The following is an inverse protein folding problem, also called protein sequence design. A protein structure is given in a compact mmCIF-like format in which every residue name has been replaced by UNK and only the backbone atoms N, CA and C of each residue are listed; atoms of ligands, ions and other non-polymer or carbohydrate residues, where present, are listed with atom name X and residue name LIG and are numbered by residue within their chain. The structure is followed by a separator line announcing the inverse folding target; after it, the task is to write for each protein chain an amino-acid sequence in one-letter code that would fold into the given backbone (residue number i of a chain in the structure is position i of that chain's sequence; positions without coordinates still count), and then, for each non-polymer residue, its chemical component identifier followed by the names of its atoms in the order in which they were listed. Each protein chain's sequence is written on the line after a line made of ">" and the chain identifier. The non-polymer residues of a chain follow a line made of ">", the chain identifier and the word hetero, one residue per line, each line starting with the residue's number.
data_IF_824246775401
#
_entry.id   IF_824246775401
#
_cell.length_a   1.000
_cell.length_b   1.000
_cell.length_c   1.000
_cell.angle_alpha   90.00
_cell.angle_beta   90.00
_cell.angle_gamma   90.00
#
_symmetry.space_group_name_H-M   'P 1'
#
loop_
_entity.id
_entity.type
_entity.pdbx_description
1 polymer ?
#
# COMPACT_ATOMS: atom_id res chain seq x y z
N UNK A 1 -25.76 -4.74 6.31
CA UNK A 1 -25.37 -5.68 7.71
C UNK A 1 -25.92 -4.86 8.59
N UNK A 2 -25.81 -3.41 8.71
CA UNK A 2 -26.92 -3.39 10.34
C UNK A 2 -27.90 -2.76 10.08
N UNK A 3 -28.75 -4.49 10.02
CA UNK A 3 -30.39 -3.89 10.22
C UNK A 3 -31.00 -4.57 11.51
N UNK A 4 -30.24 -5.24 12.30
CA UNK A 4 -31.11 -5.59 13.97
C UNK A 4 -30.47 -4.54 14.87
N UNK A 5 -30.97 -3.79 15.43
CA UNK A 5 -30.66 -3.12 16.61
C UNK A 5 -29.45 -2.94 17.61
N UNK A 6 -28.57 -3.30 16.90
CA UNK A 6 -26.91 -4.22 17.03
C UNK A 6 -26.51 -2.66 17.97
N UNK A 7 -26.20 -2.56 19.05
CA UNK A 7 -25.67 -2.30 20.54
C UNK A 7 -23.97 -2.04 20.23
N UNK A 8 -23.40 -3.03 19.39
CA UNK A 8 -22.14 -3.26 19.19
C UNK A 8 -22.08 -3.97 17.73
N UNK A 9 -20.60 -3.20 17.22
CA UNK A 9 -20.36 -3.62 15.82
C UNK A 9 -19.33 -3.77 15.79
N UNK A 10 -18.79 -4.83 15.45
CA UNK A 10 -17.26 -5.43 15.08
C UNK A 10 -17.00 -5.10 13.91
N UNK A 11 -15.85 -4.79 13.19
CA UNK A 11 -15.31 -4.71 12.20
C UNK A 11 -13.63 -4.86 11.88
N UNK A 12 -13.55 -5.93 11.30
CA UNK A 12 -12.24 -6.36 11.01
C UNK A 12 -11.67 -6.17 9.82
N UNK A 13 -10.29 -5.47 10.01
CA UNK A 13 -9.87 -4.57 8.71
C UNK A 13 -10.83 -3.74 7.41
N UNK A 14 -11.95 -3.14 8.08
CA UNK A 14 -12.80 -2.66 7.17
C UNK A 14 -12.17 -1.95 5.92
N UNK A 15 -10.87 -1.53 6.10
CA UNK A 15 -10.45 -0.45 5.01
C UNK A 15 -9.17 -1.33 4.25
N UNK A 16 -8.67 -2.58 3.99
CA UNK A 16 -8.20 -3.56 3.04
C UNK A 16 -8.33 -3.47 1.60
N UNK A 17 -9.52 -3.30 1.57
CA UNK A 17 -9.84 -3.67 -0.13
C UNK A 17 -11.20 -2.43 -0.69
N UNK A 18 -10.92 -1.15 0.03
CA UNK A 18 -11.38 -0.04 -0.58
C UNK A 18 -10.82 1.22 -0.90
N UNK A 19 -11.42 1.90 -1.64
CA UNK A 19 -10.03 3.21 -2.39
C UNK A 19 -10.21 4.33 -1.14
N UNK A 20 -9.54 5.59 -1.44
CA UNK A 20 -9.39 6.46 -0.28
C UNK A 20 -10.97 7.23 -0.32
N UNK A 21 -11.60 7.58 -0.88
CA UNK A 21 -12.96 8.05 -1.44
C UNK A 21 -13.95 7.58 -0.37
N UNK A 22 -14.30 5.99 -0.55
CA UNK A 22 -14.87 4.72 0.69
C UNK A 22 -14.33 4.45 1.48
N UNK A 23 -12.82 5.01 1.94
CA UNK A 23 -12.52 4.89 3.07
C UNK A 23 -13.01 6.02 4.33
N UNK A 24 -13.07 7.58 3.46
CA UNK A 24 -13.64 8.61 4.19
C UNK A 24 -15.41 8.54 4.73
N UNK A 25 -16.40 7.94 2.99
CA UNK A 25 -17.37 7.69 3.61
C UNK A 25 -17.60 6.69 4.49
N UNK A 26 -16.63 5.53 4.63
CA UNK A 26 -17.08 4.55 6.30
C UNK A 26 -16.52 5.55 7.65
N UNK A 27 -15.56 6.17 7.42
CA UNK A 27 -15.08 7.12 8.92
C UNK A 27 -16.82 7.88 9.21
N UNK A 28 -17.06 8.26 8.20
CA UNK A 28 -18.32 8.86 8.83
C UNK A 28 -19.48 8.45 8.89
N UNK A 29 -19.86 7.12 8.66
CA UNK A 29 -20.12 6.52 8.75
C UNK A 29 -20.34 6.15 10.22
N UNK A 30 -18.75 5.71 10.59
CA UNK A 30 -18.41 4.97 11.98
C UNK A 30 -18.67 6.05 12.87
N UNK A 31 -18.72 7.18 12.35
CA UNK A 31 -19.07 8.67 13.55
C UNK A 31 -20.50 8.80 13.57
N UNK A 32 -21.00 8.80 12.89
CA UNK A 32 -22.82 8.17 12.72
C UNK A 32 -23.00 7.29 13.88
N UNK A 33 -22.77 6.30 13.49
CA UNK A 33 -22.76 5.01 14.55
C UNK A 33 -22.77 5.44 15.67
N UNK A 34 -21.41 6.21 16.05
CA UNK A 34 -21.33 6.79 17.61
C UNK A 34 -22.13 7.73 18.22
N UNK A 35 -22.57 8.61 17.39
CA UNK A 35 -23.82 9.53 17.69
C UNK A 35 -24.79 8.90 18.14
N UNK A 36 -25.45 7.55 17.71
CA UNK A 36 -26.47 6.62 17.82
C UNK A 36 -26.10 5.76 19.22
N UNK A 37 -24.97 6.08 20.07
CA UNK A 37 -24.72 5.36 21.20
C UNK A 37 -24.55 3.55 20.91
N UNK A 38 -24.18 3.70 19.21
CA UNK A 38 -23.45 2.08 19.48
C UNK A 38 -21.92 2.13 19.27
N UNK A 39 -21.71 0.92 20.19
CA UNK A 39 -20.50 0.75 20.20
C UNK A 39 -19.29 0.36 19.51
N UNK A 40 -18.41 0.39 19.10
CA UNK A 40 -17.47 -0.02 17.61
C UNK A 40 -16.27 -0.63 18.11
N UNK A 41 -15.99 -1.92 17.61
CA UNK A 41 -14.69 -2.51 17.71
C UNK A 41 -14.21 -2.45 16.90
N UNK A 42 -12.91 -1.73 16.25
CA UNK A 42 -12.32 -1.76 14.68
C UNK A 42 -10.68 -2.45 15.26
N UNK A 43 -10.93 -3.79 14.35
CA UNK A 43 -9.41 -4.76 13.97
C UNK A 43 -8.72 -4.01 12.87
N UNK A 44 -7.78 -2.95 13.51
CA UNK A 44 -6.71 -2.83 11.64
C UNK A 44 -4.79 -2.93 12.45
N UNK A 45 -4.52 -2.83 11.48
CA UNK A 45 -2.73 -2.66 11.34
C UNK A 45 -2.70 -1.18 10.99
N UNK A 46 -3.80 -0.45 10.16
CA UNK A 46 -3.18 0.53 10.05
C UNK A 46 -3.36 1.86 11.35
N UNK A 47 -2.22 2.18 11.44
CA UNK A 47 -2.02 3.49 12.15
C UNK A 47 -2.69 4.72 11.93
N UNK A 48 -2.85 5.32 10.87
CA UNK A 48 -3.51 6.19 10.64
C UNK A 48 -5.43 6.14 10.89
N UNK A 49 -5.80 5.32 10.66
CA UNK A 49 -7.16 4.60 10.86
C UNK A 49 -7.62 4.88 12.59
N UNK A 50 -6.33 4.19 13.23
CA UNK A 50 -6.44 4.00 14.50
C UNK A 50 -6.39 5.77 15.11
N UNK A 51 -5.95 6.74 14.67
CA UNK A 51 -5.53 8.04 15.27
C UNK A 51 -6.83 9.00 14.56
N UNK A 52 -7.20 8.87 13.57
CA UNK A 52 -8.41 9.30 12.93
C UNK A 52 -9.87 8.75 13.54
N UNK A 53 -10.01 7.82 13.78
CA UNK A 53 -11.33 6.87 14.36
C UNK A 53 -11.71 6.28 16.05
N UNK A 54 -10.12 6.18 16.64
CA UNK A 54 -10.51 5.51 17.47
C UNK A 54 -10.58 6.13 19.47
N UNK A 55 -11.17 6.03 19.82
CA UNK A 55 -10.96 6.73 20.98
C UNK A 55 -9.86 6.00 22.30
N UNK A 56 -9.39 4.91 22.31
CA UNK A 56 -8.82 4.07 22.79
C UNK A 56 -8.19 2.76 22.26
N UNK A 57 -7.06 2.78 22.16
CA UNK A 57 -6.40 1.93 21.26
C UNK A 57 -6.01 0.32 22.33
N UNK A 58 -6.25 -1.16 22.20
CA UNK A 58 -5.92 -2.11 22.53
C UNK A 58 -4.46 -2.72 21.49
N UNK A 59 -3.47 -3.30 22.52
CA UNK A 59 -2.49 -3.82 21.30
C UNK A 59 -2.41 -4.91 21.49
N UNK A 60 -2.29 -6.18 20.46
CA UNK A 60 -2.23 -7.07 21.15
C UNK A 60 -0.94 -7.56 20.00
N UNK A 61 -0.09 -8.45 20.38
CA UNK A 61 1.27 -9.05 19.76
C UNK A 61 1.19 -10.32 20.53
N UNK A 62 1.76 -11.41 19.26
CA UNK A 62 2.12 -12.88 19.79
C UNK A 62 0.60 -13.50 19.95
N UNK A 63 -0.52 -12.87 20.03
CA UNK A 63 -1.55 -13.52 21.01
C UNK A 63 -1.74 -13.08 22.43
N UNK A 64 -0.52 -12.05 22.54
CA UNK A 64 -0.62 -11.76 24.23
C UNK A 64 -1.05 -10.03 24.25
N UNK A 65 -1.98 -9.72 25.73
CA UNK A 65 -2.26 -8.60 25.70
C UNK A 65 -0.77 -8.09 26.04
N UNK A 66 -0.46 -6.82 25.60
CA UNK A 66 0.57 -5.68 25.71
C UNK A 66 -0.10 -4.70 26.36
N UNK A 67 -1.20 -3.90 25.85
CA UNK A 67 -1.58 -2.48 26.67
C UNK A 67 -3.02 -2.14 26.09
N UNK A 68 -3.64 -1.37 27.11
CA UNK A 68 -4.36 -0.45 26.19
C UNK A 68 -3.96 1.15 26.74
N UNK A 69 -4.51 2.16 25.75
CA UNK A 69 -4.12 3.57 26.14
C UNK A 69 -5.56 4.35 25.66
N UNK A 70 -6.25 4.96 26.05
CA UNK A 70 -6.45 6.25 24.91
C UNK A 70 -5.84 7.20 23.70
N UNK A 71 -6.31 7.08 22.70
CA UNK A 71 -5.52 7.73 21.86
C UNK A 71 -4.86 9.19 22.04
N UNK A 72 -5.29 9.74 22.32
CA UNK A 72 -4.96 11.08 23.08
C UNK A 72 -3.56 11.17 23.60
N UNK A 73 -3.16 10.26 24.32
CA UNK A 73 -2.45 9.73 25.26
C UNK A 73 -0.93 9.21 24.96
N UNK A 74 -1.60 8.48 23.43
CA UNK A 74 -0.44 7.64 22.92
C UNK A 74 0.31 8.20 21.49
N UNK A 75 1.51 8.36 21.67
CA UNK A 75 1.98 9.21 20.08
C UNK A 75 2.67 7.64 19.20
N UNK A 76 2.67 7.95 18.20
CA UNK A 76 2.90 7.12 17.05
C UNK A 76 3.99 6.26 17.37
N UNK A 77 5.54 6.61 17.83
CA UNK A 77 6.54 6.02 18.10
C UNK A 77 6.23 4.86 19.00
N UNK A 78 5.68 5.47 20.55
CA UNK A 78 5.06 4.48 21.26
C UNK A 78 4.48 3.08 21.17
N UNK A 79 2.81 3.59 20.22
CA UNK A 79 2.29 2.62 19.71
C UNK A 79 2.88 1.71 18.88
N UNK A 80 3.70 1.91 17.53
CA UNK A 80 4.82 1.34 17.16
C UNK A 80 5.69 0.51 17.90
N UNK A 81 6.29 0.98 18.73
CA UNK A 81 7.29 0.24 19.97
C UNK A 81 6.08 -1.26 20.50
N UNK A 82 4.64 -0.22 21.45
CA UNK A 82 4.34 -1.50 21.64
C UNK A 82 3.40 -3.12 20.45
N UNK A 83 3.35 -2.56 19.40
CA UNK A 83 3.15 -3.57 17.72
C UNK A 83 4.84 -4.32 17.80
N UNK A 84 5.46 -3.49 17.71
CA UNK A 84 6.22 -4.41 16.91
C UNK A 84 7.34 -5.14 18.32
N UNK A 85 7.23 -4.33 19.51
CA UNK A 85 8.35 -4.44 20.85
C UNK A 85 9.77 -4.49 20.94
N UNK A 86 10.19 -3.38 19.93
CA UNK A 86 11.41 -2.79 19.42
C UNK A 86 11.15 -1.54 19.42
N UNK A 87 12.30 -0.56 19.59
CA UNK A 87 12.11 1.15 18.76
C UNK A 87 12.94 0.56 17.87
N UNK A 88 12.04 1.54 16.34
CA UNK A 88 12.38 1.92 15.43
C UNK A 88 13.20 2.73 15.15
N UNK A 89 14.55 2.50 15.10
CA UNK A 89 15.57 3.78 15.50
C UNK A 89 15.32 4.82 13.84
N UNK A 90 15.20 3.43 12.33
CA UNK A 90 15.58 3.80 11.32
C UNK A 90 14.38 3.11 10.21
N UNK A 91 13.37 4.25 10.28
CA UNK A 91 12.25 3.46 9.10
C UNK A 91 12.54 3.63 8.12
N UNK A 92 14.02 4.40 7.73
CA UNK A 92 14.35 4.05 6.18
C UNK A 92 15.79 4.16 6.35
N UNK A 93 16.63 3.24 6.66
CA UNK A 93 18.40 2.92 6.39
C UNK A 93 18.58 3.36 5.38
N UNK A 94 19.62 4.69 5.41
CA UNK A 94 20.42 5.35 4.32
C UNK A 94 20.39 4.18 3.59
N UNK A 95 20.22 4.36 2.34
CA UNK A 95 20.38 3.88 1.22
C UNK A 95 21.84 4.03 0.32
N UNK A 96 23.19 3.91 0.85
CA UNK A 96 24.37 3.68 0.42
C UNK A 96 24.58 2.83 -0.62
N UNK A 97 23.83 3.30 -1.78
CA UNK A 97 24.28 2.06 -3.02
C UNK A 97 24.55 3.13 -3.84
N UNK A 98 25.57 2.71 -4.52
CA UNK A 98 26.22 3.24 -5.93
C UNK A 98 25.54 2.30 -6.70
N UNK A 99 24.80 2.24 -7.87
CA UNK A 99 24.16 1.75 -8.94
C UNK A 99 25.24 1.29 -9.40
N UNK A 100 24.93 -0.05 -10.26
CA UNK A 100 25.90 -0.60 -11.30
C UNK A 100 25.59 -0.14 -12.34
N UNK A 101 26.29 -0.52 -13.54
CA UNK A 101 25.73 -0.41 -15.17
C UNK A 101 24.17 -0.78 -15.17
N UNK A 102 23.58 0.15 -16.51
CA UNK A 102 22.40 -0.31 -17.19
C UNK A 102 22.17 -1.63 -17.51
N UNK A 103 20.64 -1.91 -16.16
CA UNK A 103 20.57 -3.96 -16.47
C UNK A 103 19.64 -3.98 -17.60
N UNK A 104 18.61 -2.85 -17.24
CA UNK A 104 17.44 -2.62 -18.48
C UNK A 104 17.01 -1.47 -18.94
N UNK A 105 16.63 -1.20 -20.20
CA UNK A 105 16.45 0.40 -20.67
C UNK A 105 15.60 -0.05 -21.68
N UNK A 106 13.90 0.48 -21.34
CA UNK A 106 13.15 0.56 -21.67
C UNK A 106 12.64 2.21 -22.75
N UNK A 107 12.27 2.07 -24.27
CA UNK A 107 12.54 3.56 -24.77
C UNK A 107 10.68 2.94 -25.37
N UNK A 108 10.27 4.13 -25.40
CA UNK A 108 8.59 4.83 -26.01
C UNK A 108 7.94 3.40 -26.35
N UNK A 109 8.01 2.78 -24.87
CA UNK A 109 7.44 1.27 -25.21
C UNK A 109 5.90 1.87 -24.86
N UNK A 110 4.91 1.53 -26.07
CA UNK A 110 3.47 1.37 -26.08
C UNK A 110 2.48 -0.06 -26.48
N UNK A 111 1.84 0.10 -25.64
CA UNK A 111 0.22 -1.12 -25.43
C UNK A 111 -0.86 -0.45 -25.20
N UNK A 112 -1.80 -0.30 -26.24
CA UNK A 112 -2.79 0.22 -26.62
C UNK A 112 -3.05 1.41 -25.81
N UNK A 113 -4.16 1.54 -25.38
CA UNK A 113 -4.71 2.86 -24.28
C UNK A 113 -4.03 3.59 -23.40
N UNK A 114 -3.37 2.01 -22.41
CA UNK A 114 -2.70 2.34 -21.13
C UNK A 114 -1.46 1.85 -20.92
N UNK A 115 -0.51 1.89 -21.99
CA UNK A 115 0.62 2.23 -22.02
C UNK A 115 1.04 2.86 -23.07
N UNK A 116 1.79 4.32 -22.50
CA UNK A 116 1.35 5.32 -23.94
C UNK A 116 2.97 5.66 -22.97
N UNK A 117 4.02 5.61 -24.50
CA UNK A 117 5.80 6.49 -24.38
C UNK A 117 6.61 6.29 -23.42
N UNK A 118 6.40 4.83 -22.72
CA UNK A 118 6.69 4.49 -21.31
C UNK A 118 8.33 4.14 -21.22
N UNK A 119 9.25 5.12 -21.15
CA UNK A 119 10.65 4.90 -21.24
C UNK A 119 11.26 5.17 -18.96
N UNK A 120 12.31 3.63 -19.17
CA UNK A 120 12.94 3.97 -18.09
C UNK A 120 13.69 3.22 -17.92
N UNK A 121 15.29 3.26 -17.21
CA UNK A 121 15.95 2.72 -16.83
C UNK A 121 16.13 2.07 -15.45
N UNK A 122 16.61 1.07 -15.39
CA UNK A 122 16.68 0.06 -14.16
C UNK A 122 18.09 -0.74 -14.21
N UNK A 123 19.37 0.02 -13.20
CA UNK A 123 20.85 -0.34 -12.75
C UNK A 123 20.68 -1.82 -12.21
N UNK A 124 21.94 -2.10 -12.05
CA UNK A 124 21.95 -3.47 -10.94
C UNK A 124 22.20 -2.76 -9.97
N UNK A 125 21.60 -3.62 -9.10
CA UNK A 125 21.22 -3.66 -7.48
C UNK A 125 20.24 -2.50 -7.09
N UNK A 126 19.75 -1.95 -8.04
CA UNK A 126 18.60 -1.02 -7.85
C UNK A 126 17.23 -1.96 -7.48
N UNK A 127 16.40 -1.30 -6.68
CA UNK A 127 15.12 -1.17 -6.98
C UNK A 127 14.56 0.03 -6.83
N UNK A 128 14.12 -0.06 -8.51
CA UNK A 128 12.86 0.59 -9.26
C UNK A 128 11.23 0.53 -8.58
N UNK A 129 10.87 1.94 -7.92
CA UNK A 129 9.65 1.44 -7.69
C UNK A 129 8.56 1.99 -8.72
N UNK A 130 7.17 2.15 -8.64
CA UNK A 130 6.50 2.27 -9.81
C UNK A 130 5.17 2.44 -9.49
N UNK A 131 5.04 3.58 -9.25
CA UNK A 131 3.93 4.09 -7.81
C UNK A 131 2.90 4.81 -9.02
N UNK A 132 1.50 5.04 -8.92
CA UNK A 132 0.00 5.40 -9.71
C UNK A 132 -1.29 4.76 -8.91
N UNK A 133 -1.90 5.53 -9.31
CA UNK A 133 -3.53 5.34 -8.98
C UNK A 133 -3.93 3.68 -9.88
N UNK A 134 -5.00 3.18 -9.19
CA UNK A 134 -5.59 1.75 -10.07
C UNK A 134 -5.84 2.52 -11.52
N UNK A 135 -5.58 1.70 -12.19
CA UNK A 135 -5.81 1.62 -13.92
C UNK A 135 -4.39 2.88 -14.43
N UNK A 136 -3.46 3.35 -13.87
CA UNK A 136 -2.69 3.39 -14.18
C UNK A 136 -1.48 3.07 -15.25
N UNK A 137 -1.34 2.27 -15.76
CA UNK A 137 -1.10 1.22 -16.90
C UNK A 137 0.04 0.30 -16.21
N UNK A 138 0.83 0.29 -14.90
CA UNK A 138 1.60 -0.30 -13.93
C UNK A 138 1.52 -1.99 -14.26
N UNK A 139 0.83 -2.41 -13.89
CA UNK A 139 0.41 -3.73 -14.44
C UNK A 139 0.58 -4.22 -16.08
N UNK A 140 0.01 -3.43 -16.90
CA UNK A 140 -0.34 -3.61 -18.41
C UNK A 140 1.56 -3.26 -18.73
N UNK A 141 2.37 -1.99 -18.44
CA UNK A 141 3.94 -1.92 -18.67
C UNK A 141 4.14 -3.04 -18.20
N UNK A 142 4.53 -3.97 -17.25
CA UNK A 142 4.94 -5.22 -16.42
C UNK A 142 4.55 -6.03 -17.20
N UNK A 143 3.44 -6.43 -17.66
CA UNK A 143 3.44 -7.41 -18.50
C UNK A 143 3.11 -7.42 -19.92
N UNK A 144 3.97 -5.87 -20.38
CA UNK A 144 4.40 -5.82 -22.12
C UNK A 144 5.84 -5.98 -21.66
N UNK A 145 6.50 -5.73 -20.68
CA UNK A 145 8.16 -5.74 -20.47
C UNK A 145 8.47 -7.66 -20.76
N UNK A 146 7.65 -8.23 -19.94
CA UNK A 146 7.53 -9.95 -19.45
C UNK A 146 6.95 -10.37 -20.84
N UNK A 147 6.19 -10.06 -21.48
CA UNK A 147 6.21 -10.73 -22.95
C UNK A 147 4.50 -11.49 -22.97
N UNK A 148 3.69 -10.86 -21.50
CA UNK A 148 2.48 -11.80 -21.75
C UNK A 148 1.16 -10.55 -22.13
N UNK A 149 1.86 -9.52 -22.48
CA UNK A 149 0.85 -8.78 -23.29
C UNK A 149 1.88 -8.18 -25.00
N UNK A 150 1.03 -8.21 -25.93
CA UNK A 150 1.63 -8.02 -27.03
C UNK A 150 2.33 -6.60 -26.93
N UNK A 151 3.44 -5.86 -27.50
CA UNK A 151 4.09 -4.31 -27.41
C UNK A 151 3.60 -4.06 -28.84
N UNK A 152 3.10 -2.86 -29.15
CA UNK A 152 2.96 -2.11 -30.21
C UNK A 152 3.99 -1.27 -30.89
N UNK A 153 4.83 -0.64 -29.66
CA UNK A 153 5.99 -0.18 -30.32
C UNK A 153 6.87 -0.17 -29.47
N UNK A 154 8.11 0.18 -29.49
CA UNK A 154 9.05 0.39 -28.84
C UNK A 154 10.51 0.21 -28.48
N UNK A 155 10.82 -0.14 -27.48
CA UNK A 155 12.70 -0.89 -27.83
C UNK A 155 13.04 -1.18 -26.52
N UNK A 156 13.42 -2.46 -26.16
CA UNK A 156 13.48 -3.36 -25.14
C UNK A 156 15.37 -3.56 -24.70
N UNK A 157 16.24 -3.11 -24.26
CA UNK A 157 17.29 -3.43 -23.65
C UNK A 157 17.91 -4.18 -23.10
N UNK A 158 18.83 -5.32 -22.31
CA UNK A 158 18.92 -5.87 -21.24
C UNK A 158 20.48 -6.45 -21.87
N UNK A 159 21.15 -5.44 -20.66
CA UNK A 159 22.51 -5.43 -20.41
C UNK A 159 22.72 -4.81 -22.18
N UNK A 160 22.43 -3.88 -22.46
CA UNK A 160 22.91 -3.08 -23.46
C UNK A 160 22.48 -4.05 -24.55
N UNK A 161 21.64 -5.14 -24.89
CA UNK A 161 21.53 -5.55 -25.89
C UNK A 161 19.68 -5.66 -26.48
N UNK A 162 19.22 -5.21 -27.66
CA UNK A 162 18.28 -5.24 -27.90
C UNK A 162 17.36 -6.85 -27.74
N UNK A 163 16.61 -6.49 -26.87
CA UNK A 163 15.75 -8.35 -26.82
C UNK A 163 14.30 -7.76 -27.39
N UNK A 164 13.66 -8.89 -28.56
CA UNK A 164 12.55 -8.90 -29.11
C UNK A 164 11.94 -9.88 -27.92
N UNK A 165 11.14 -9.44 -27.10
CA UNK A 165 9.56 -10.26 -26.31
C UNK A 165 8.95 -10.63 -27.42
N UNK A 166 9.07 -11.69 -27.50
CA UNK A 166 7.68 -12.64 -28.26
C UNK A 166 6.51 -12.77 -26.92
N UNK A 167 5.41 -12.25 -27.84
CA UNK A 167 4.20 -12.70 -26.96
C UNK A 167 4.04 -14.55 -26.79
N UNK A 168 4.05 -14.47 -25.78
CA UNK A 168 3.61 -16.46 -25.44
C UNK A 168 1.92 -16.64 -25.54
#
# INVERSE_FOLDING_TARGET
>A
AISFNAQLVIMDEPTSSISQNEIEMLYDFIRALKRENITIIIITHKLDEVYTIADEVTVLRDGQYIGAKPIGELSRPELIKMMVGREMTNLFPPKDIGYGDVLLEVKNLNNGAKVKDISFQLHKGEILGFAGIVGAGRTETMRSIFGLDPCESGEIYLEGQQIKIRCV
#
